data_IF_408937615984
#
_entry.id   IF_408937615984
#
_cell.length_a   1.000
_cell.length_b   1.000
_cell.length_c   1.000
_cell.angle_alpha   90.00
_cell.angle_beta   90.00
_cell.angle_gamma   90.00
#
_symmetry.space_group_name_H-M   'P 1'
#
loop_
_entity.id
_entity.type
_entity.pdbx_description
1 polymer ?
#
# COMPACT_ATOMS: atom_id res chain seq x y z
N UNK A 1 0.28 19.33 -16.33
CA UNK A 1 0.48 19.29 -15.12
C UNK A 1 -0.16 18.13 -15.06
N UNK A 2 0.29 17.18 -14.75
CA UNK A 2 -0.02 15.07 -14.78
C UNK A 2 -0.66 15.22 -12.68
N UNK A 3 -1.59 14.83 -12.54
CA UNK A 3 -1.63 14.98 -11.10
C UNK A 3 -1.92 13.85 -10.87
N UNK A 4 -1.64 12.61 -10.42
CA UNK A 4 -1.72 11.04 -10.56
C UNK A 4 -2.52 10.99 -9.14
N UNK A 5 -3.58 10.64 -9.01
CA UNK A 5 -4.35 10.12 -7.89
C UNK A 5 -3.77 8.75 -7.46
N UNK A 6 -3.17 8.39 -6.62
CA UNK A 6 -2.93 6.91 -6.05
C UNK A 6 -4.01 6.67 -4.99
N UNK A 7 -4.52 5.24 -5.43
CA UNK A 7 -5.52 4.22 -4.71
C UNK A 7 -4.18 3.33 -3.99
N UNK A 8 -4.65 3.05 -2.84
CA UNK A 8 -3.29 1.95 -2.20
C UNK A 8 -4.79 0.95 -1.22
N UNK A 9 -4.15 -0.20 -1.10
CA UNK A 9 -5.25 -1.24 -0.06
C UNK A 9 -3.95 -1.17 0.85
N UNK A 10 -4.75 -1.03 2.31
CA UNK A 10 -4.04 -1.76 3.61
C UNK A 10 -5.04 -3.12 3.85
N UNK A 11 -3.93 -3.98 4.17
CA UNK A 11 -4.54 -5.12 5.06
C UNK A 11 -4.91 -5.11 6.31
N UNK A 12 -5.95 -5.41 7.17
CA UNK A 12 -6.14 -5.32 8.38
C UNK A 12 -6.01 -6.85 8.82
N UNK A 13 -4.96 -7.05 10.37
CA UNK A 13 -4.95 -8.61 10.15
C UNK A 13 -6.62 -9.06 10.45
N UNK A 14 -6.74 -10.23 10.06
CA UNK A 14 -8.30 -10.57 9.78
C UNK A 14 -8.34 -12.02 10.38
N UNK A 15 -8.96 -12.29 11.69
CA UNK A 15 -8.72 -13.91 12.35
C UNK A 15 -9.93 -14.41 12.00
N UNK A 16 -10.32 -15.52 11.00
CA UNK A 16 -11.42 -16.27 10.56
C UNK A 16 -11.70 -17.89 11.38
N UNK A 17 -12.70 -18.13 11.97
CA UNK A 17 -12.73 -19.09 12.67
C UNK A 17 -13.89 -20.13 11.79
N UNK A 18 -13.64 -21.44 12.25
CA UNK A 18 -13.39 -22.45 10.82
C UNK A 18 -15.20 -23.28 10.17
N UNK A 19 -14.56 -24.00 9.43
CA UNK A 19 -16.06 -24.77 8.60
C UNK A 19 -15.64 -25.71 7.99
N UNK A 20 -14.62 -26.74 7.62
CA UNK A 20 -15.11 -27.96 7.17
C UNK A 20 -13.47 -27.92 6.19
N UNK A 21 -12.81 -28.74 6.39
CA UNK A 21 -11.06 -29.07 5.30
C UNK A 21 -10.85 -28.91 4.44
N UNK A 22 -11.75 -29.59 3.45
CA UNK A 22 -11.58 -29.36 2.06
C UNK A 22 -10.88 -28.52 1.16
N UNK A 23 -12.52 -27.49 1.40
CA UNK A 23 -12.84 -26.41 0.01
C UNK A 23 -11.85 -25.05 0.74
N UNK A 24 -11.80 -25.14 2.24
CA UNK A 24 -10.52 -24.00 2.95
C UNK A 24 -8.92 -24.54 2.67
N UNK A 25 -8.63 -25.62 2.17
CA UNK A 25 -7.22 -25.52 1.65
C UNK A 25 -6.93 -25.07 0.76
N UNK A 26 -7.62 -25.10 -0.26
CA UNK A 26 -7.98 -24.35 -1.97
C UNK A 26 -8.27 -22.79 -1.65
N UNK A 27 -9.40 -22.65 -0.71
CA UNK A 27 -9.08 -20.91 0.19
C UNK A 27 -8.41 -20.56 0.16
N UNK A 28 -7.32 -21.54 1.23
CA UNK A 28 -6.26 -20.82 2.06
C UNK A 28 -5.15 -20.20 0.93
N UNK A 29 -5.03 -21.11 -0.14
CA UNK A 29 -3.87 -21.18 -1.45
C UNK A 29 -4.04 -20.10 -1.47
N UNK A 30 -5.90 -19.96 -2.85
CA UNK A 30 -6.04 -18.58 -3.18
C UNK A 30 -5.77 -17.25 -2.27
N UNK A 31 -6.40 -17.58 -1.12
CA UNK A 31 -6.21 -16.26 -0.30
C UNK A 31 -4.56 -15.98 -0.31
N UNK A 32 -3.62 -16.87 0.38
CA UNK A 32 -2.46 -16.90 0.19
C UNK A 32 -2.00 -15.94 -0.92
N UNK A 33 -2.36 -16.48 -2.52
CA UNK A 33 -1.72 -16.00 -3.49
C UNK A 33 -2.43 -14.46 -3.91
N UNK A 34 -3.57 -14.14 -3.23
CA UNK A 34 -4.12 -12.52 -3.23
C UNK A 34 -3.47 -11.98 -2.87
N UNK A 35 -3.01 -12.16 -1.90
CA UNK A 35 -2.46 -11.23 -0.66
C UNK A 35 -0.71 -11.31 -0.87
N UNK A 36 -0.32 -11.99 -1.32
CA UNK A 36 1.24 -11.74 -1.88
C UNK A 36 0.96 -10.91 -3.22
N UNK A 37 0.10 -11.02 -4.05
CA UNK A 37 -0.10 -10.30 -4.82
C UNK A 37 -0.52 -8.34 -4.64
N UNK A 38 -1.42 -8.31 -3.39
CA UNK A 38 -1.69 -7.22 -2.82
C UNK A 38 -0.27 -6.22 -2.46
N UNK A 39 0.33 -7.47 -1.39
CA UNK A 39 1.69 -6.93 -1.25
C UNK A 39 2.94 -6.35 -2.29
N UNK A 40 2.59 -7.06 -2.95
CA UNK A 40 3.91 -6.87 -4.06
C UNK A 40 3.20 -5.76 -4.89
N UNK A 41 2.17 -5.45 -5.53
CA UNK A 41 1.41 -4.54 -6.32
C UNK A 41 0.68 -3.76 -5.34
N UNK A 42 1.21 -2.87 -4.56
CA UNK A 42 0.19 -1.96 -3.67
C UNK A 42 -0.95 -1.39 -4.24
N UNK A 43 -1.28 -1.01 -5.48
CA UNK A 43 -2.31 -0.31 -6.32
C UNK A 43 -2.81 -1.53 -7.81
N UNK A 44 -3.34 -2.82 -7.04
CA UNK A 44 -3.99 -3.77 -7.43
C UNK A 44 -5.46 -3.41 -7.64
N UNK A 45 -5.82 -3.59 -8.85
CA UNK A 45 -7.53 -3.97 -8.93
C UNK A 45 -8.39 -5.48 -8.76
N UNK A 46 -9.85 -5.13 -8.27
CA UNK A 46 -9.96 -6.77 -8.64
C UNK A 46 -10.12 -7.47 -9.07
N UNK A 47 -10.36 -6.30 -11.09
CA UNK A 47 -10.31 -7.15 -12.16
C UNK A 47 -9.06 -8.02 -12.64
N UNK A 48 -8.35 -7.01 -12.07
CA UNK A 48 -6.71 -7.43 -12.37
C UNK A 48 -6.36 -8.38 -11.56
N UNK A 49 -6.41 -8.88 -10.49
CA UNK A 49 -6.39 -10.09 -9.43
C UNK A 49 -7.50 -11.33 -10.41
N UNK A 50 -8.88 -10.88 -10.48
CA UNK A 50 -9.67 -11.91 -11.35
C UNK A 50 -8.53 -12.57 -12.71
N UNK A 51 -8.31 -11.94 -13.40
CA UNK A 51 -7.25 -11.94 -14.70
C UNK A 51 -5.81 -12.61 -14.16
N UNK A 52 -4.91 -12.19 -13.45
CA UNK A 52 -3.86 -12.99 -13.00
C UNK A 52 -4.29 -14.30 -12.08
N UNK A 53 -5.10 -14.75 -11.63
CA UNK A 53 -5.26 -15.73 -10.54
C UNK A 53 -6.50 -16.74 -11.80
N UNK A 54 -7.40 -16.11 -12.56
CA UNK A 54 -8.45 -16.92 -13.04
C UNK A 54 -9.85 -17.68 -12.17
N UNK A 55 -9.96 -17.05 -11.13
CA UNK A 55 -10.76 -16.49 -10.05
C UNK A 55 -11.85 -15.69 -10.61
N UNK A 56 -13.45 -16.26 -10.48
CA UNK A 56 -14.52 -15.57 -10.31
C UNK A 56 -14.20 -13.91 -9.95
N UNK A 57 -14.68 -12.88 -10.27
CA UNK A 57 -15.03 -11.50 -9.30
C UNK A 57 -15.52 -11.74 -8.13
N UNK A 58 -16.64 -12.16 -8.13
CA UNK A 58 -17.24 -12.36 -6.69
C UNK A 58 -16.27 -13.36 -5.58
N UNK A 59 -15.33 -14.22 -6.31
CA UNK A 59 -14.67 -15.32 -4.97
C UNK A 59 -13.59 -13.58 -4.41
N UNK A 60 -13.10 -13.20 -5.85
CA UNK A 60 -11.59 -11.95 -5.39
C UNK A 60 -12.30 -11.33 -4.37
N UNK A 61 -13.19 -10.82 -4.69
CA UNK A 61 -14.11 -9.80 -3.93
C UNK A 61 -14.65 -10.15 -2.12
N UNK A 62 -15.00 -11.27 -2.30
CA UNK A 62 -15.33 -12.14 -0.97
C UNK A 62 -13.40 -12.37 -0.41
N UNK A 63 -12.79 -12.42 -0.71
CA UNK A 63 -11.67 -13.02 -0.02
C UNK A 63 -11.01 -11.72 0.17
N UNK A 64 -10.86 -10.30 -0.59
CA UNK A 64 -10.29 -9.27 -0.15
C UNK A 64 -10.66 -8.37 0.95
N UNK A 65 -12.75 -8.47 0.49
CA UNK A 65 -13.45 -7.61 1.64
C UNK A 65 -13.57 -8.29 2.83
N UNK A 66 -14.32 -9.54 2.70
CA UNK A 66 -14.42 -10.50 3.95
C UNK A 66 -13.50 -11.13 4.70
N UNK A 67 -12.64 -11.86 3.95
CA UNK A 67 -11.26 -12.72 4.80
C UNK A 67 -10.36 -12.29 4.61
N UNK A 68 -9.79 -10.54 4.37
CA UNK A 68 -8.73 -9.93 4.50
C UNK A 68 -8.94 -8.55 4.94
N UNK A 69 -10.03 -7.68 4.83
CA UNK A 69 -10.80 -6.52 5.47
C UNK A 69 -10.03 -5.87 4.47
N UNK A 70 -9.39 -5.48 3.47
CA UNK A 70 -8.74 -4.54 2.37
C UNK A 70 -9.75 -3.74 2.29
N UNK A 71 -9.27 -2.74 2.53
CA UNK A 71 -9.87 -1.37 2.51
C UNK A 71 -9.20 -0.44 1.64
N UNK A 72 -10.13 -0.21 0.42
CA UNK A 72 -9.63 1.37 -0.62
C UNK A 72 -9.04 2.31 0.01
N UNK A 73 -7.84 3.28 0.32
CA UNK A 73 -7.61 4.29 0.85
C UNK A 73 -6.97 4.87 -0.38
N UNK A 74 -7.87 6.12 -0.26
CA UNK A 74 -7.66 7.50 -0.89
C UNK A 74 -6.61 7.99 -0.52
N UNK A 75 -4.96 7.89 -1.20
CA UNK A 75 -3.88 8.74 -0.86
C UNK A 75 -3.83 9.96 -0.97
N UNK A 76 -2.78 10.29 -0.71
CA UNK A 76 -2.50 12.21 -0.74
C UNK A 76 -1.76 12.29 -2.15
N UNK A 77 -2.94 13.72 -2.90
CA UNK A 77 -2.45 13.93 -3.83
C UNK A 77 -0.72 14.62 -3.41
N UNK A 78 -0.18 14.49 -4.44
CA UNK A 78 1.40 14.53 -4.56
C UNK A 78 1.21 15.71 -5.88
N UNK A 79 1.74 16.91 -5.52
CA UNK A 79 1.53 18.03 -6.29
C UNK A 79 2.89 17.66 -7.71
N UNK A 80 3.69 17.01 -7.31
CA UNK A 80 4.58 16.75 -8.41
C UNK A 80 5.73 15.79 -8.24
N UNK A 81 6.02 14.86 -9.23
CA UNK A 81 6.48 13.04 -9.08
C UNK A 81 7.53 13.65 -9.85
N UNK A 82 8.41 13.70 -8.53
CA UNK A 82 9.89 13.40 -8.34
C UNK A 82 11.01 13.07 -8.75
N UNK A 83 11.72 13.13 -10.19
CA UNK A 83 12.98 12.67 -10.72
C UNK A 83 13.55 12.59 -9.63
N UNK A 84 14.54 11.60 -9.71
CA UNK A 84 15.78 10.87 -8.47
C UNK A 84 16.47 12.00 -8.15
N UNK A 85 16.83 12.73 -8.83
CA UNK A 85 17.82 14.09 -9.01
C UNK A 85 17.39 15.25 -8.19
N UNK A 86 15.81 15.33 -8.92
CA UNK A 86 14.66 16.45 -7.73
C UNK A 86 14.55 15.85 -5.84
N UNK A 87 14.95 14.44 -6.16
CA UNK A 87 14.91 14.15 -4.52
C UNK A 87 15.99 14.36 -3.88
N UNK A 88 17.10 13.97 -4.55
CA UNK A 88 18.43 14.14 -3.82
C UNK A 88 18.43 15.05 -3.27
N UNK A 89 18.12 16.58 -4.64
CA UNK A 89 18.58 17.98 -4.13
C UNK A 89 17.16 18.10 -2.80
N UNK A 90 16.33 17.84 -2.90
CA UNK A 90 15.38 17.99 -1.47
C UNK A 90 15.68 17.53 -0.43
N UNK A 91 16.48 16.94 -0.52
CA UNK A 91 17.03 15.61 1.11
C UNK A 91 18.06 16.77 1.25
N UNK A 92 19.46 17.20 0.27
CA UNK A 92 20.30 17.43 0.90
C UNK A 92 19.70 19.07 1.55
N UNK A 93 19.12 19.48 0.70
CA UNK A 93 18.69 20.89 1.36
C UNK A 93 17.92 20.63 2.56
N UNK A 94 17.24 19.66 2.90
CA UNK A 94 16.56 19.47 4.21
C UNK A 94 16.83 18.98 4.96
N UNK A 95 18.36 18.61 4.88
CA UNK A 95 19.47 18.28 5.80
C UNK A 95 19.81 18.84 6.32
N UNK A 96 20.82 20.12 5.15
CA UNK A 96 21.21 21.59 6.04
C UNK A 96 20.38 22.47 6.39
N UNK A 97 18.88 22.49 6.08
CA UNK A 97 17.92 23.60 7.00
C UNK A 97 17.84 22.64 8.28
N UNK A 98 17.47 21.69 8.64
CA UNK A 98 17.78 20.92 9.44
C UNK A 98 18.97 20.77 10.53
N UNK A 99 19.77 20.93 10.29
CA UNK A 99 21.33 20.99 10.94
C UNK A 99 21.69 22.55 11.20
N UNK A 100 20.93 23.34 10.32
CA UNK A 100 20.86 24.83 11.23
C UNK A 100 20.42 25.17 12.27
N UNK A 101 18.72 24.69 11.42
CA UNK A 101 18.19 24.65 13.02
C UNK A 101 18.28 24.29 14.21
N UNK A 102 19.20 22.89 14.27
CA UNK A 102 20.09 22.86 15.53
C UNK A 102 20.97 23.37 16.16
N UNK A 103 21.84 24.14 14.93
CA UNK A 103 23.09 25.26 15.40
C UNK A 103 22.73 25.90 15.88
N UNK A 104 21.34 27.14 15.45
CA UNK A 104 20.44 28.21 16.04
C UNK A 104 20.14 27.89 17.44
N UNK A 105 19.49 26.81 17.53
CA UNK A 105 19.04 26.44 19.10
C UNK A 105 20.00 26.50 19.94
N UNK A 106 21.02 26.18 19.79
CA UNK A 106 22.32 26.39 20.35
C UNK A 106 23.12 27.39 20.49
N UNK A 107 23.01 28.33 19.46
CA UNK A 107 23.57 29.53 19.18
C UNK A 107 22.93 30.67 19.67
N UNK A 108 21.58 30.99 20.25
CA UNK A 108 21.21 32.06 21.13
C UNK A 108 22.11 32.48 22.89
N UNK A 109 22.71 32.65 23.09
CA UNK A 109 22.91 33.13 24.64
C UNK A 109 21.97 33.25 25.21
N UNK A 110 21.65 32.46 26.17
CA UNK A 110 20.60 32.58 27.07
C UNK A 110 20.76 33.98 28.45
#
# INVERSE_FOLDING_TARGET
>A
MSTVCVVQLLSNDAKDSLRGASYWKTMLDLAGLVNALVLDKHRITVIEIHRLLDISVSITHTIMHQHFNFRKICTQWVSHQLASKQRITRMVLFSNHLQRYHDEEYGFPS
#
